data_IF_312617213845
#
_entry.id   IF_312617213845
#
_cell.length_a   1.000
_cell.length_b   1.000
_cell.length_c   1.000
_cell.angle_alpha   90.00
_cell.angle_beta   90.00
_cell.angle_gamma   90.00
#
_symmetry.space_group_name_H-M   'P 1'
#
loop_
_entity.id
_entity.type
_entity.pdbx_description
1 polymer ?
#
# COMPACT_ATOMS: atom_id res chain seq x y z
N UNK A 1 -19.32 46.96 -12.25
CA UNK A 1 -19.11 46.71 -10.55
C UNK A 1 -18.64 45.62 -10.11
N UNK A 2 -17.29 45.24 -9.28
CA UNK A 2 -17.01 44.31 -8.58
C UNK A 2 -16.87 42.86 -8.92
N UNK A 3 -15.80 42.53 -9.17
CA UNK A 3 -15.27 41.44 -9.11
C UNK A 3 -13.82 40.85 -8.20
N UNK A 4 -14.30 39.73 -7.88
CA UNK A 4 -12.86 39.14 -7.42
C UNK A 4 -13.12 39.08 -5.39
N UNK A 5 -12.57 38.18 -5.20
CA UNK A 5 -11.66 37.26 -3.90
C UNK A 5 -11.90 35.40 -4.23
N UNK A 6 -10.43 35.04 -4.70
CA UNK A 6 -10.57 33.60 -3.98
C UNK A 6 -9.44 33.83 -2.96
N UNK A 7 -9.15 32.53 -2.28
CA UNK A 7 -7.78 32.22 -1.08
C UNK A 7 -7.30 31.07 -1.28
N UNK A 8 -6.29 30.80 -2.23
CA UNK A 8 -4.91 30.07 -1.73
C UNK A 8 -4.68 28.75 -1.19
N UNK A 9 -4.25 27.63 -1.77
CA UNK A 9 -3.29 27.10 -1.45
C UNK A 9 -3.20 25.78 -2.60
N UNK A 10 -2.50 25.90 -3.39
CA UNK A 10 -1.95 25.24 -4.65
C UNK A 10 -1.21 25.94 -6.08
N UNK A 11 -0.41 26.78 -5.74
CA UNK A 11 0.39 27.49 -6.65
C UNK A 11 2.03 27.83 -6.37
N UNK A 12 3.10 26.82 -5.89
CA UNK A 12 4.34 26.87 -6.06
C UNK A 12 4.77 25.15 -6.23
N UNK A 13 4.62 25.12 -7.51
CA UNK A 13 5.75 25.31 -8.61
C UNK A 13 5.27 25.36 -9.77
N UNK A 14 4.94 26.48 -10.53
CA UNK A 14 4.45 26.74 -12.06
C UNK A 14 4.74 28.28 -12.30
N UNK A 15 5.94 28.96 -12.42
CA UNK A 15 5.93 29.98 -13.09
C UNK A 15 7.14 30.87 -12.68
N UNK A 16 8.34 30.71 -13.48
CA UNK A 16 9.57 31.91 -13.27
C UNK A 16 10.65 31.33 -14.60
N UNK A 17 10.04 31.08 -15.82
CA UNK A 17 10.64 31.02 -16.68
C UNK A 17 9.78 32.23 -17.82
N UNK A 18 9.50 33.55 -17.37
CA UNK A 18 9.44 34.79 -17.51
C UNK A 18 10.16 35.76 -16.56
N UNK A 19 10.77 36.88 -17.71
CA UNK A 19 11.48 37.82 -16.78
C UNK A 19 12.29 37.57 -15.88
N UNK A 20 12.96 37.20 -15.02
CA UNK A 20 13.45 37.40 -13.55
C UNK A 20 14.28 39.25 -14.09
N UNK A 21 13.81 39.89 -13.37
CA UNK A 21 14.79 41.61 -13.53
C UNK A 21 16.22 41.00 -13.14
N UNK A 22 17.26 41.84 -13.88
CA UNK A 22 18.38 41.39 -14.01
C UNK A 22 18.93 41.64 -12.00
N UNK A 23 19.85 40.89 -11.83
CA UNK A 23 20.66 41.54 -10.81
C UNK A 23 20.90 43.38 -10.65
N UNK A 24 21.03 43.81 -11.96
CA UNK A 24 21.24 45.26 -11.97
C UNK A 24 19.96 45.95 -11.75
N UNK A 25 18.70 45.40 -11.95
CA UNK A 25 17.50 46.22 -11.74
C UNK A 25 16.74 45.85 -10.41
N UNK A 26 17.43 45.18 -9.16
CA UNK A 26 17.18 44.75 -8.10
C UNK A 26 17.56 45.72 -7.19
N UNK A 27 16.18 45.88 -6.03
CA UNK A 27 17.01 46.39 -4.80
C UNK A 27 17.75 45.79 -4.05
N UNK A 28 19.07 45.95 -3.31
CA UNK A 28 19.44 45.26 -2.10
C UNK A 28 18.83 44.59 -1.24
N UNK A 29 17.36 45.04 -0.68
CA UNK A 29 16.24 44.10 0.12
C UNK A 29 15.75 43.23 -0.95
N UNK A 30 15.60 43.64 -2.40
CA UNK A 30 14.89 42.35 -3.39
C UNK A 30 15.95 41.13 -3.41
N UNK A 31 17.24 41.66 -3.78
CA UNK A 31 18.01 40.68 -3.68
C UNK A 31 18.04 39.44 -2.74
N UNK A 32 18.28 40.26 -1.47
CA UNK A 32 18.05 39.39 -0.04
C UNK A 32 17.09 38.66 -0.09
N UNK A 33 16.30 38.92 -0.23
CA UNK A 33 14.69 38.15 0.15
C UNK A 33 14.78 37.12 -1.55
N UNK A 34 15.57 37.50 -2.64
CA UNK A 34 15.09 36.15 -3.92
C UNK A 34 16.48 35.26 -3.25
N UNK A 35 17.53 35.58 -2.79
CA UNK A 35 18.62 34.52 -1.99
C UNK A 35 17.95 33.79 -1.29
N UNK A 36 17.28 34.52 -0.04
CA UNK A 36 16.69 33.80 0.85
C UNK A 36 15.65 32.71 0.06
N UNK A 37 14.88 32.72 -0.77
CA UNK A 37 13.89 32.11 -1.29
C UNK A 37 14.74 31.26 -2.36
N UNK A 38 15.78 31.37 -2.78
CA UNK A 38 16.44 30.42 -4.01
C UNK A 38 17.12 29.10 -2.46
N UNK A 39 17.75 29.61 -1.42
CA UNK A 39 18.50 28.72 -0.29
C UNK A 39 17.28 27.85 0.21
N UNK A 40 15.43 28.39 0.43
CA UNK A 40 15.06 27.69 0.64
C UNK A 40 14.04 26.71 -0.39
N UNK A 41 14.11 26.96 -1.77
CA UNK A 41 13.80 26.07 -2.71
C UNK A 41 14.62 25.12 -2.59
N UNK A 42 16.32 25.30 -2.61
CA UNK A 42 17.00 24.25 -2.65
C UNK A 42 16.88 23.32 -1.37
N UNK A 43 17.15 23.88 -0.54
CA UNK A 43 16.50 22.97 0.98
C UNK A 43 15.36 22.30 0.96
N UNK A 44 14.14 22.97 0.11
CA UNK A 44 13.22 21.61 -0.15
C UNK A 44 13.31 20.98 -1.29
N UNK A 45 14.19 21.50 -2.39
CA UNK A 45 14.74 20.21 -3.18
C UNK A 45 15.85 18.97 -3.02
N UNK A 46 16.20 19.32 -1.80
CA UNK A 46 17.03 18.38 -1.22
C UNK A 46 16.53 17.05 -0.38
N UNK A 47 15.05 17.87 0.47
CA UNK A 47 14.21 16.68 0.62
C UNK A 47 13.51 16.40 0.25
N UNK A 48 12.95 16.90 -0.31
CA UNK A 48 11.92 15.79 -2.19
C UNK A 48 13.26 15.10 -3.07
N UNK A 49 14.39 15.30 -2.37
CA UNK A 49 15.37 14.00 -3.54
C UNK A 49 15.90 13.61 -2.68
N UNK A 50 15.29 13.02 -1.18
CA UNK A 50 15.86 11.77 -0.16
C UNK A 50 14.93 11.11 -0.31
N UNK A 51 13.93 11.76 -0.06
CA UNK A 51 12.59 10.58 -0.53
C UNK A 51 12.63 9.30 -2.10
N UNK A 52 12.62 8.36 -1.75
CA UNK A 52 12.49 7.72 -2.84
C UNK A 52 11.15 7.91 -4.07
N UNK A 53 11.55 8.19 -5.37
CA UNK A 53 10.66 8.30 -6.08
C UNK A 53 9.26 7.74 -6.38
N UNK A 54 9.18 6.22 -5.97
CA UNK A 54 8.57 4.82 -5.94
C UNK A 54 7.21 5.46 -4.15
N UNK A 55 7.90 6.60 -3.55
CA UNK A 55 7.70 6.85 -2.45
C UNK A 55 6.29 8.15 -2.59
N UNK A 56 7.35 9.27 -4.09
CA UNK A 56 6.26 10.48 -3.96
C UNK A 56 5.08 10.46 -4.34
N UNK A 57 4.08 11.24 -3.64
CA UNK A 57 2.84 11.64 -4.14
C UNK A 57 1.92 10.41 -3.67
N UNK A 58 2.43 8.72 -3.12
CA UNK A 58 1.82 8.26 -3.35
C UNK A 58 0.65 7.70 -2.09
N UNK A 59 0.58 8.14 -1.32
CA UNK A 59 -0.11 8.55 -0.11
C UNK A 59 -1.43 9.05 -0.05
N UNK A 60 -2.39 8.55 0.52
CA UNK A 60 -3.44 8.62 0.08
C UNK A 60 -4.35 9.31 0.96
N UNK A 61 -5.40 9.68 1.42
CA UNK A 61 -6.16 10.10 2.71
C UNK A 61 -5.15 11.54 3.41
N UNK A 62 -4.79 12.33 2.90
CA UNK A 62 -3.47 12.80 3.59
C UNK A 62 -4.14 14.30 3.74
N UNK A 63 -5.42 14.77 3.14
CA UNK A 63 -5.73 16.05 3.44
C UNK A 63 -7.43 16.27 4.21
N UNK A 64 -7.11 17.43 4.86
CA UNK A 64 -8.44 17.39 5.93
C UNK A 64 -9.76 17.80 5.11
N UNK A 65 -10.06 17.33 4.05
CA UNK A 65 -11.21 17.29 3.56
C UNK A 65 -11.47 15.89 3.50
N UNK A 66 -11.24 14.94 4.13
CA UNK A 66 -11.64 13.84 4.52
C UNK A 66 -12.94 13.24 3.79
N UNK A 67 -12.87 12.54 2.75
CA UNK A 67 -14.05 11.36 2.20
C UNK A 67 -13.93 10.74 3.77
N UNK A 68 -15.87 10.06 3.74
CA UNK A 68 -16.19 8.98 4.64
C UNK A 68 -16.75 7.75 3.74
N UNK A 69 -16.43 7.10 4.45
CA UNK A 69 -16.52 5.54 4.14
C UNK A 69 -17.85 4.96 5.20
N UNK A 70 -18.34 3.84 4.15
CA UNK A 70 -19.53 3.25 5.26
C UNK A 70 -19.00 2.23 5.52
N UNK A 71 -19.51 1.40 6.65
CA UNK A 71 -19.40 -0.05 7.14
C UNK A 71 -20.28 -0.66 6.35
N UNK A 72 -20.09 -1.40 5.43
CA UNK A 72 -21.32 -2.22 4.79
C UNK A 72 -22.08 -3.00 5.47
N UNK A 73 -21.41 -3.88 6.74
CA UNK A 73 -21.37 -4.76 7.62
C UNK A 73 -23.42 -4.21 8.18
N UNK A 74 -23.33 -3.23 8.37
CA UNK A 74 -24.18 -2.81 9.06
C UNK A 74 -25.39 -1.86 8.76
N UNK A 75 -26.55 -2.02 9.09
CA UNK A 75 -27.72 -1.27 8.70
C UNK A 75 -27.89 0.36 8.31
N UNK A 76 -26.64 0.66 9.41
CA UNK A 76 -26.79 2.28 9.70
C UNK A 76 -25.49 2.42 9.02
N UNK A 77 -25.97 3.73 7.94
CA UNK A 77 -24.46 4.61 7.25
C UNK A 77 -24.17 5.17 8.16
N UNK A 78 -22.43 4.65 8.24
CA UNK A 78 -21.62 4.78 8.94
C UNK A 78 -21.01 6.19 8.15
N UNK A 79 -19.52 6.82 9.11
CA UNK A 79 -19.07 8.00 8.10
C UNK A 79 -17.80 8.06 8.36
N UNK A 80 -16.57 6.91 8.31
CA UNK A 80 -15.84 7.02 9.13
C UNK A 80 -14.71 7.51 8.30
N UNK A 81 -14.03 8.57 8.69
CA UNK A 81 -13.01 9.51 7.75
C UNK A 81 -11.79 8.35 7.86
N UNK A 82 -11.17 7.90 6.60
CA UNK A 82 -9.86 7.91 5.99
C UNK A 82 -8.79 9.01 6.64
N UNK A 83 -7.86 8.16 7.37
CA UNK A 83 -6.74 9.82 7.41
C UNK A 83 -5.16 8.81 7.59
N UNK A 84 -4.46 9.98 6.73
CA UNK A 84 -3.19 9.38 6.55
C UNK A 84 -2.11 10.86 7.06
N UNK A 85 -0.91 10.93 7.86
CA UNK A 85 -0.05 12.02 8.08
C UNK A 85 1.00 11.31 7.56
N UNK A 86 2.28 11.85 6.92
CA UNK A 86 3.30 11.41 6.60
C UNK A 86 4.57 12.38 6.79
N UNK A 87 5.48 12.35 7.97
CA UNK A 87 6.61 12.78 8.32
C UNK A 87 7.73 12.53 7.70
N UNK A 88 8.64 12.50 6.64
CA UNK A 88 9.88 12.55 6.55
C UNK A 88 11.15 12.97 7.17
N UNK A 89 11.86 11.83 7.43
CA UNK A 89 13.08 11.53 8.36
C UNK A 89 14.14 11.76 7.40
N UNK A 90 15.32 11.76 7.78
CA UNK A 90 16.81 11.26 6.74
C UNK A 90 16.67 9.90 6.67
N UNK A 91 15.95 8.95 7.61
CA UNK A 91 15.71 7.54 7.67
C UNK A 91 14.53 6.98 7.11
N UNK A 92 13.62 7.18 7.68
CA UNK A 92 12.06 6.89 7.31
C UNK A 92 11.13 7.51 6.95
N UNK A 93 9.97 7.57 6.23
CA UNK A 93 8.93 8.00 6.26
C UNK A 93 7.97 7.73 7.81
N UNK A 94 7.89 8.38 8.30
CA UNK A 94 6.48 8.20 9.62
C UNK A 94 5.29 8.62 9.44
N UNK A 95 4.59 7.38 9.16
CA UNK A 95 3.02 7.43 8.76
C UNK A 95 2.10 7.02 9.64
N UNK A 96 1.31 8.10 10.49
CA UNK A 96 0.29 8.00 11.29
C UNK A 96 -0.89 8.04 10.65
N UNK A 97 -1.56 7.01 11.19
CA UNK A 97 -3.04 6.53 10.51
C UNK A 97 -3.89 5.99 11.61
N UNK A 98 -5.19 5.84 11.26
CA UNK A 98 -6.44 5.82 11.49
C UNK A 98 -6.93 4.07 11.46
N UNK A 99 -6.13 3.57 10.23
CA UNK A 99 -6.82 2.35 10.12
C UNK A 99 -8.02 1.99 9.54
N UNK A 100 -8.91 2.78 8.90
CA UNK A 100 -10.13 3.12 8.20
C UNK A 100 -9.49 3.35 6.47
N UNK A 101 -10.27 2.52 5.65
CA UNK A 101 -9.78 2.49 4.30
C UNK A 101 -10.38 3.85 3.45
N UNK A 102 -10.02 3.80 2.37
CA UNK A 102 -10.28 5.03 1.35
C UNK A 102 -11.85 4.67 0.81
N UNK A 103 -12.37 3.70 0.58
CA UNK A 103 -13.12 3.04 0.29
C UNK A 103 -14.27 2.13 1.01
N UNK A 104 -15.36 2.36 0.35
CA UNK A 104 -16.84 1.43 1.61
C UNK A 104 -16.24 0.37 1.74
N UNK A 105 -16.24 -0.22 2.96
CA UNK A 105 -15.64 -1.98 3.08
C UNK A 105 -16.75 -2.77 4.34
N UNK A 106 -16.65 -3.72 4.40
CA UNK A 106 -17.52 -4.66 5.37
C UNK A 106 -16.41 -5.39 6.19
N UNK A 107 -16.60 -5.12 7.70
CA UNK A 107 -16.13 -5.53 8.69
C UNK A 107 -16.03 -7.07 9.07
N UNK A 108 -17.06 -7.58 8.18
CA UNK A 108 -17.37 -9.34 8.72
C UNK A 108 -18.08 -9.96 9.65
N UNK A 109 -18.08 -10.79 9.81
CA UNK A 109 -18.94 -11.28 11.10
C UNK A 109 -18.68 -10.86 12.54
N UNK A 110 -17.42 -10.46 12.60
CA UNK A 110 -16.94 -9.53 13.90
C UNK A 110 -17.02 -8.60 14.55
N UNK A 111 -17.42 -7.63 13.63
CA UNK A 111 -17.99 -6.09 13.58
C UNK A 111 -17.48 -5.44 14.80
N UNK A 112 -16.95 -4.28 14.61
CA UNK A 112 -17.07 -3.58 13.53
C UNK A 112 -15.89 -3.30 13.64
N UNK A 113 -14.92 -2.14 12.34
CA UNK A 113 -13.96 -1.64 12.16
C UNK A 113 -14.18 -0.16 12.79
N UNK A 114 -12.92 0.25 13.98
CA UNK A 114 -12.79 1.25 14.78
C UNK A 114 -11.68 2.15 14.13
N UNK A 115 -11.84 3.52 14.06
CA UNK A 115 -10.46 4.45 14.46
C UNK A 115 -9.27 4.05 15.07
N UNK A 116 -8.00 3.60 14.96
CA UNK A 116 -7.04 3.24 15.58
C UNK A 116 -5.95 4.45 15.66
N UNK A 117 -4.57 4.05 16.16
CA UNK A 117 -4.00 5.27 16.28
C UNK A 117 -2.26 4.47 15.98
N UNK A 118 -2.41 4.10 14.64
CA UNK A 118 -1.34 3.57 14.52
C UNK A 118 -0.12 4.80 13.81
N UNK A 119 1.64 4.13 13.84
CA UNK A 119 2.55 4.79 13.75
C UNK A 119 3.31 4.32 13.33
N UNK A 120 3.77 3.68 12.02
CA UNK A 120 4.40 2.61 10.99
C UNK A 120 5.63 3.82 11.09
N UNK A 121 6.62 3.21 10.77
CA UNK A 121 8.34 3.75 10.30
C UNK A 121 8.46 3.02 8.88
N UNK A 122 8.96 3.19 8.07
CA UNK A 122 8.85 2.40 6.48
C UNK A 122 10.56 3.58 6.29
N UNK A 123 11.39 2.36 6.33
CA UNK A 123 13.21 2.69 5.61
C UNK A 123 12.92 3.60 4.15
N UNK A 124 13.47 4.28 4.18
CA UNK A 124 13.55 5.45 3.14
C UNK A 124 14.45 4.76 2.06
N UNK A 125 15.44 3.51 2.39
CA UNK A 125 16.49 3.01 1.64
C UNK A 125 16.54 2.03 2.49
N UNK A 126 15.53 0.85 1.28
CA UNK A 126 15.63 -0.70 1.73
C UNK A 126 17.44 -1.00 2.04
N UNK A 127 17.51 -2.07 2.47
CA UNK A 127 18.65 -2.51 2.42
C UNK A 127 18.18 -4.33 2.48
N UNK A 128 19.06 -5.16 1.39
CA UNK A 128 18.77 -6.51 1.21
C UNK A 128 19.08 -6.87 2.21
N UNK A 129 18.20 -8.25 2.81
CA UNK A 129 19.48 -8.65 4.24
C UNK A 129 19.78 -9.40 3.49
N UNK A 130 20.86 -10.43 4.05
CA UNK A 130 21.45 -11.26 4.18
C UNK A 130 20.94 -13.01 3.63
N UNK A 131 20.09 -12.77 4.31
CA UNK A 131 19.23 -13.60 4.52
C UNK A 131 17.67 -13.05 5.00
N UNK A 132 16.74 -13.55 3.86
CA UNK A 132 15.04 -13.16 4.03
C UNK A 132 14.64 -14.02 5.38
N UNK A 133 13.72 -12.61 5.94
CA UNK A 133 13.21 -12.98 7.36
C UNK A 133 11.56 -13.52 7.30
N UNK A 134 11.10 -14.53 7.98
CA UNK A 134 9.58 -14.80 8.08
C UNK A 134 8.47 -13.32 8.71
N UNK A 135 7.76 -12.64 7.99
CA UNK A 135 6.85 -11.88 8.22
C UNK A 135 5.75 -12.47 9.15
N UNK A 136 5.35 -11.81 9.73
CA UNK A 136 3.99 -12.51 10.90
C UNK A 136 3.25 -13.12 9.99
N UNK A 137 3.03 -14.55 10.83
CA UNK A 137 1.76 -15.21 10.09
C UNK A 137 1.05 -14.90 10.11
N UNK A 138 0.30 -13.96 11.58
CA UNK A 138 -0.94 -13.28 11.86
C UNK A 138 -0.24 -11.64 12.41
N UNK A 139 -1.85 -11.04 11.77
CA UNK A 139 -0.52 -9.28 12.10
C UNK A 139 -0.11 -8.53 11.38
N UNK A 140 0.21 -7.29 11.87
CA UNK A 140 0.72 -6.33 10.08
C UNK A 140 1.89 -6.84 10.01
N UNK A 141 2.25 -6.67 8.42
CA UNK A 141 3.56 -7.26 7.94
C UNK A 141 3.82 -5.75 7.27
N UNK A 142 3.07 -5.00 6.63
CA UNK A 142 3.12 -3.56 5.63
C UNK A 142 1.99 -2.73 5.95
N UNK A 143 2.11 -1.73 5.41
CA UNK A 143 0.84 -0.64 5.72
C UNK A 143 0.76 -0.06 3.98
N UNK A 144 -0.64 -0.21 4.24
CA UNK A 144 -0.98 0.66 2.38
C UNK A 144 -1.20 1.94 2.60
N UNK A 145 -0.77 2.51 1.32
CA UNK A 145 -0.84 3.59 1.30
C UNK A 145 -2.24 4.36 1.58
N UNK A 146 -3.53 4.35 2.06
CA UNK A 146 -4.41 4.76 3.00
C UNK A 146 -4.14 4.20 4.19
N UNK A 147 -3.32 4.16 4.71
CA UNK A 147 -3.42 3.50 6.16
C UNK A 147 -3.46 2.22 7.12
N UNK A 148 -4.01 1.55 6.10
CA UNK A 148 -4.76 0.07 6.57
C UNK A 148 -3.12 -1.03 6.52
N UNK A 149 -3.23 -1.73 7.79
CA UNK A 149 -2.36 -2.48 8.12
C UNK A 149 -2.52 -3.27 6.52
N UNK A 150 -1.53 -4.19 5.95
CA UNK A 150 -1.46 -5.69 5.74
C UNK A 150 -1.43 -6.47 6.39
N UNK A 151 -2.26 -7.59 6.22
CA UNK A 151 -1.42 -9.22 7.55
C UNK A 151 -0.89 -9.88 6.74
N UNK A 152 -0.75 -11.18 7.66
CA UNK A 152 0.01 -11.96 7.08
C UNK A 152 -1.28 -13.00 6.31
N UNK A 153 -0.93 -14.17 5.90
CA UNK A 153 -2.10 -14.73 5.60
C UNK A 153 -2.95 -15.42 6.14
N UNK A 154 -2.37 -15.65 7.53
CA UNK A 154 -3.63 -16.42 8.61
C UNK A 154 -4.03 -15.28 9.29
N UNK A 155 -5.38 -15.91 9.82
CA UNK A 155 -6.34 -15.10 10.89
C UNK A 155 -6.29 -16.37 11.85
N UNK A 156 -7.54 -15.39 12.51
CA UNK A 156 -7.80 -15.90 13.93
C UNK A 156 -7.88 -17.26 14.56
N UNK A 157 -8.44 -18.15 13.77
CA UNK A 157 -8.87 -19.73 14.20
C UNK A 157 -7.04 -20.26 13.66
N UNK A 158 -6.38 -19.32 12.87
CA UNK A 158 -5.21 -19.92 11.91
C UNK A 158 -5.55 -20.66 10.43
N UNK A 159 -4.80 -20.80 9.89
CA UNK A 159 -5.41 -21.01 8.53
C UNK A 159 -5.08 -20.08 7.69
N UNK A 160 -5.06 -20.34 6.11
CA UNK A 160 -4.94 -19.29 5.40
C UNK A 160 -6.56 -18.60 4.82
N UNK A 161 -6.57 -17.50 5.46
CA UNK A 161 -7.63 -16.41 5.32
C UNK A 161 -8.18 -16.46 4.27
N UNK A 162 -7.23 -16.59 2.79
CA UNK A 162 -7.55 -16.34 1.22
C UNK A 162 -8.47 -17.47 0.89
N UNK A 163 -7.59 -18.64 0.72
CA UNK A 163 -8.23 -20.02 1.28
C UNK A 163 -9.61 -20.19 1.23
N UNK A 164 -9.75 -19.83 2.57
CA UNK A 164 -11.33 -19.88 3.22
C UNK A 164 -12.34 -19.30 2.45
N UNK A 165 -11.62 -17.65 2.06
CA UNK A 165 -12.45 -16.82 1.42
C UNK A 165 -12.82 -17.20 0.36
N UNK A 166 -12.00 -18.17 -0.59
CA UNK A 166 -11.99 -19.05 -2.14
C UNK A 166 -12.63 -20.36 -1.78
N UNK A 167 -13.32 -20.53 -1.04
CA UNK A 167 -14.12 -22.18 -0.38
C UNK A 167 -13.16 -23.12 -0.78
N UNK A 168 -11.83 -23.47 -0.87
CA UNK A 168 -10.73 -24.03 -0.29
C UNK A 168 -11.18 -25.14 0.52
N UNK A 169 -11.33 -24.22 1.89
CA UNK A 169 -11.54 -25.69 2.96
C UNK A 169 -13.35 -24.71 3.14
N UNK A 170 -13.72 -25.43 4.14
CA UNK A 170 -14.95 -25.46 4.98
C UNK A 170 -14.43 -24.54 6.68
N UNK A 171 -14.18 -23.13 6.74
CA UNK A 171 -13.41 -23.11 7.96
C UNK A 171 -14.54 -23.01 9.43
N UNK A 172 -14.58 -24.23 10.19
CA UNK A 172 -15.27 -24.40 11.33
C UNK A 172 -15.15 -24.50 12.76
N UNK A 173 -14.16 -23.78 13.32
CA UNK A 173 -13.13 -23.13 14.44
C UNK A 173 -14.12 -21.77 14.64
N UNK A 174 -13.57 -21.18 13.31
CA UNK A 174 -14.31 -19.92 13.50
C UNK A 174 -14.67 -18.83 12.77
N UNK A 175 -15.85 -18.66 12.22
CA UNK A 175 -16.25 -17.70 10.78
C UNK A 175 -14.93 -16.47 10.64
N UNK A 176 -14.56 -16.79 9.19
CA UNK A 176 -14.08 -15.41 8.79
C UNK A 176 -14.75 -14.89 7.36
N UNK A 177 -14.78 -14.20 7.32
CA UNK A 177 -15.08 -13.28 5.84
C UNK A 177 -14.23 -11.90 5.80
N UNK A 178 -13.75 -12.22 4.55
CA UNK A 178 -13.16 -11.01 3.54
C UNK A 178 -14.00 -10.57 2.71
N UNK A 179 -14.21 -9.24 3.15
CA UNK A 179 -14.93 -8.33 2.59
C UNK A 179 -14.41 -7.95 1.22
N UNK A 180 -15.01 -6.41 0.94
CA UNK A 180 -14.62 -6.02 -0.07
C UNK A 180 -13.18 -5.63 -0.44
N UNK A 181 -12.60 -5.83 -1.39
CA UNK A 181 -11.12 -5.62 -1.39
C UNK A 181 -10.30 -6.40 -0.34
N UNK A 182 -10.77 -7.67 -0.05
CA UNK A 182 -9.85 -8.39 0.70
C UNK A 182 -9.43 -8.07 2.06
N UNK A 183 -10.37 -7.04 2.67
CA UNK A 183 -10.22 -7.40 3.81
C UNK A 183 -11.15 -7.05 4.88
N UNK A 184 -11.09 -7.47 6.55
CA UNK A 184 -12.24 -7.24 7.12
C UNK A 184 -11.57 -6.68 8.29
N UNK A 185 -12.20 -6.76 9.40
CA UNK A 185 -12.04 -6.37 11.04
C UNK A 185 -11.72 -7.14 11.95
N UNK A 186 -10.83 -6.86 12.72
CA UNK A 186 -10.14 -7.84 13.70
C UNK A 186 -10.40 -7.21 14.83
N UNK A 187 -9.93 -7.89 16.09
CA UNK A 187 -10.03 -7.45 17.51
C UNK A 187 -10.05 -6.42 17.67
N UNK A 188 -10.96 -5.65 18.69
CA UNK A 188 -10.66 -4.15 18.75
C UNK A 188 -11.08 -3.23 17.66
N UNK A 189 -11.10 -3.70 16.55
CA UNK A 189 -12.02 -2.69 15.19
C UNK A 189 -10.87 -2.68 14.41
N UNK A 190 -9.68 -3.60 14.83
CA UNK A 190 -8.24 -2.91 13.32
C UNK A 190 -8.74 -3.58 12.35
N UNK A 191 -9.35 -2.70 11.25
CA UNK A 191 -9.20 -3.13 9.59
C UNK A 191 -8.16 -3.47 9.22
N UNK A 192 -7.69 -4.67 8.32
CA UNK A 192 -6.56 -4.84 7.72
C UNK A 192 -6.90 -5.54 6.82
N UNK A 193 -6.32 -5.81 5.15
CA UNK A 193 -6.49 -6.87 4.17
C UNK A 193 -5.42 -7.90 4.91
N UNK A 194 -5.81 -8.98 3.98
CA UNK A 194 -4.99 -10.12 3.23
C UNK A 194 -4.77 -10.14 2.25
N UNK A 195 -5.59 -9.62 1.62
CA UNK A 195 -4.83 -10.01 -0.23
C UNK A 195 -5.98 -8.75 -1.15
N UNK A 196 -5.56 -8.60 -2.35
CA UNK A 196 -6.30 -7.82 -3.17
C UNK A 196 -5.31 -6.35 -2.94
N UNK A 197 -6.18 -5.44 -1.80
CA UNK A 197 -5.76 -4.17 -1.83
C UNK A 197 -5.56 -3.39 -2.96
N UNK A 198 -5.88 -3.88 -3.95
CA UNK A 198 -5.80 -2.87 -5.27
C UNK A 198 -6.64 -1.73 -5.48
N UNK A 199 -8.12 -1.75 -4.77
CA UNK A 199 -9.12 -1.08 -4.72
C UNK A 199 -8.83 0.31 -4.12
N UNK A 200 -7.57 0.51 -3.42
CA UNK A 200 -7.38 1.83 -2.87
C UNK A 200 -6.96 2.68 -4.25
N UNK A 201 -6.69 2.08 -5.60
CA UNK A 201 -6.76 2.83 -6.60
C UNK A 201 -8.18 3.31 -7.00
N UNK A 202 -9.19 2.27 -6.95
CA UNK A 202 -10.10 2.70 -7.65
C UNK A 202 -11.15 3.29 -6.75
N UNK A 203 -11.95 3.83 -7.98
CA UNK A 203 -13.14 4.29 -7.21
C UNK A 203 -14.40 4.47 -8.02
N UNK A 204 -15.84 4.15 -7.92
CA UNK A 204 -16.86 4.31 -8.54
C UNK A 204 -17.23 5.33 -9.29
N UNK A 205 -17.17 5.80 -10.87
CA UNK A 205 -16.73 6.88 -11.49
C UNK A 205 -18.10 6.90 -12.00
N UNK A 206 -19.29 6.20 -11.61
CA UNK A 206 -20.76 5.69 -12.38
C UNK A 206 -21.64 5.65 -11.60
N UNK A 207 -22.65 6.26 -11.66
CA UNK A 207 -23.84 6.19 -10.71
C UNK A 207 -24.52 4.95 -10.48
N UNK A 208 -24.29 3.63 -11.06
CA UNK A 208 -24.65 2.27 -11.14
C UNK A 208 -23.19 1.47 -10.88
N UNK A 209 -22.03 2.04 -10.62
CA UNK A 209 -21.23 1.64 -9.85
C UNK A 209 -21.01 2.11 -8.90
N UNK A 210 -20.84 0.70 -7.31
CA UNK A 210 -20.86 0.92 -6.17
C UNK A 210 -19.28 0.21 -5.68
N UNK A 211 -18.53 0.48 -4.32
CA UNK A 211 -17.92 -0.50 -3.88
C UNK A 211 -18.15 -2.21 -3.47
N UNK A 212 -19.22 -2.58 -3.55
CA UNK A 212 -19.52 -3.77 -4.04
C UNK A 212 -19.60 -4.53 -5.36
N UNK A 213 -19.42 -4.04 -6.20
CA UNK A 213 -18.95 -4.36 -7.96
C UNK A 213 -17.68 -4.09 -8.13
N UNK A 214 -16.89 -3.63 -6.78
CA UNK A 214 -15.13 -4.02 -7.04
C UNK A 214 -14.51 -5.39 -7.61
N UNK A 215 -13.99 -5.68 -8.19
CA UNK A 215 -13.27 -6.97 -8.90
C UNK A 215 -11.82 -6.54 -9.15
N UNK A 216 -10.80 -7.41 -8.67
CA UNK A 216 -9.93 -7.32 -9.75
C UNK A 216 -9.44 -7.36 -11.45
N UNK A 217 -10.95 -7.93 -11.64
CA UNK A 217 -10.70 -7.75 -13.08
C UNK A 217 -11.33 -6.14 -14.02
N UNK A 218 -11.49 -5.01 -12.97
CA UNK A 218 -11.41 -3.67 -13.16
C UNK A 218 -10.01 -3.29 -13.51
N UNK A 219 -9.27 -3.82 -13.04
CA UNK A 219 -8.14 -3.55 -12.71
C UNK A 219 -7.03 -3.10 -14.50
N UNK A 220 -6.77 -2.03 -14.58
CA UNK A 220 -6.16 -1.92 -16.04
C UNK A 220 -4.73 -2.52 -15.64
N UNK A 221 -4.71 -3.48 -16.96
CA UNK A 221 -3.50 -4.26 -17.01
C UNK A 221 -2.52 -4.07 -18.69
N UNK A 222 -2.86 -3.12 -18.59
CA UNK A 222 -1.88 -2.26 -19.71
C UNK A 222 -0.43 -1.29 -19.11
N UNK A 223 -0.36 -1.38 -18.21
CA UNK A 223 0.41 -0.19 -17.59
C UNK A 223 0.83 -1.01 -16.03
N UNK A 224 1.72 -0.77 -15.44
CA UNK A 224 2.34 -1.47 -13.96
C UNK A 224 1.63 -0.82 -13.27
N UNK A 225 1.00 -1.63 -12.24
CA UNK A 225 0.04 -1.30 -11.12
C UNK A 225 0.60 0.19 -10.20
N UNK A 226 -0.33 0.53 -9.36
CA UNK A 226 0.09 1.40 -8.73
C UNK A 226 1.15 0.90 -7.56
N UNK A 227 1.27 1.63 -6.39
CA UNK A 227 2.23 1.60 -5.54
C UNK A 227 0.89 1.03 -4.47
N UNK A 228 0.40 0.28 -3.76
CA UNK A 228 -0.35 -0.29 -2.72
C UNK A 228 0.03 -0.12 -1.69
N UNK A 229 1.17 -0.19 -1.18
CA UNK A 229 1.60 -0.52 -0.02
C UNK A 229 3.47 -0.41 0.35
N UNK A 230 3.62 -0.41 1.52
CA UNK A 230 5.05 -0.46 1.62
C UNK A 230 5.35 -1.86 2.87
N UNK A 231 6.37 -2.77 3.01
CA UNK A 231 6.64 -3.42 3.64
C UNK A 231 7.74 -3.26 4.42
N UNK A 232 7.74 -3.45 6.14
CA UNK A 232 8.46 -2.95 6.98
C UNK A 232 9.78 -3.09 6.69
N UNK A 233 10.46 -3.45 5.81
CA UNK A 233 12.03 -3.42 5.23
C UNK A 233 11.88 -2.27 4.24
N UNK A 234 10.88 -1.26 3.98
CA UNK A 234 10.82 -0.37 3.07
C UNK A 234 10.77 -1.03 1.78
N UNK A 235 10.84 -1.64 1.17
CA UNK A 235 10.53 -2.22 -0.68
C UNK A 235 8.71 -1.78 -0.82
N UNK A 236 8.25 -1.26 -1.75
CA UNK A 236 7.36 -1.21 -1.78
C UNK A 236 6.56 -2.39 -2.59
N UNK A 237 5.32 -2.50 -2.63
CA UNK A 237 4.05 -3.41 -2.64
C UNK A 237 3.20 -3.03 -4.23
N UNK A 238 3.46 -3.22 -5.04
CA UNK A 238 2.83 -2.96 -6.02
C UNK A 238 1.59 -3.67 -6.10
N UNK A 239 0.41 -3.23 -7.00
CA UNK A 239 -0.51 -4.29 -7.39
C UNK A 239 -0.17 -5.13 -8.59
N UNK A 240 -1.10 -6.27 -9.26
CA UNK A 240 -0.35 -7.53 -9.63
C UNK A 240 0.11 -7.19 -11.16
N UNK A 241 0.09 -5.81 -11.44
CA UNK A 241 0.68 -5.89 -12.99
C UNK A 241 2.43 -5.20 -12.50
N UNK A 242 3.00 -5.85 -13.62
CA UNK A 242 4.69 -5.38 -13.37
C UNK A 242 5.45 -5.59 -14.93
N UNK A 243 7.02 -5.14 -14.75
CA UNK A 243 7.51 -5.57 -15.31
C UNK A 243 8.46 -6.71 -15.26
N UNK A 244 8.79 -7.75 -15.59
CA UNK A 244 9.42 -9.28 -15.52
C UNK A 244 10.60 -8.48 -15.83
N UNK A 245 11.42 -9.88 -15.47
CA UNK A 245 13.16 -9.58 -15.34
C UNK A 245 13.87 -8.85 -16.77
N UNK A 246 12.88 -9.32 -17.70
CA UNK A 246 12.92 -9.08 -19.64
C UNK A 246 12.34 -7.91 -19.78
N UNK A 247 11.93 -6.89 -18.81
CA UNK A 247 10.78 -5.55 -19.28
C UNK A 247 9.99 -5.58 -20.40
N UNK A 248 9.24 -7.20 -20.07
CA UNK A 248 7.84 -7.27 -20.73
C UNK A 248 6.85 -7.03 -19.62
N UNK A 249 5.93 -6.49 -19.86
CA UNK A 249 4.68 -6.06 -18.93
C UNK A 249 3.74 -7.39 -18.61
N UNK A 250 3.43 -7.16 -17.58
CA UNK A 250 2.56 -9.12 -17.44
C UNK A 250 1.98 -8.67 -15.65
N UNK A 251 1.31 -9.26 -15.71
CA UNK A 251 0.56 -9.89 -14.46
C UNK A 251 2.02 -11.07 -13.70
N UNK A 252 2.35 -10.30 -12.44
CA UNK A 252 3.18 -11.34 -11.60
C UNK A 252 2.34 -12.24 -10.73
N UNK A 253 2.81 -13.66 -11.30
CA UNK A 253 2.50 -14.13 -10.69
C UNK A 253 3.16 -15.16 -9.32
N UNK A 254 2.79 -15.49 -8.09
CA UNK A 254 3.56 -15.93 -7.00
C UNK A 254 4.08 -17.53 -7.48
N UNK A 255 5.13 -17.89 -7.07
CA UNK A 255 5.90 -18.34 -6.78
C UNK A 255 5.59 -20.17 -5.96
N UNK A 256 4.45 -19.78 -5.39
CA UNK A 256 3.86 -20.71 -4.33
C UNK A 256 2.27 -21.80 -5.07
N UNK A 257 2.65 -23.20 -4.24
CA UNK A 257 1.41 -23.95 -5.17
C UNK A 257 0.98 -24.45 -3.56
N UNK A 258 -0.33 -25.17 -3.39
CA UNK A 258 -0.89 -25.81 -2.63
C UNK A 258 0.24 -27.07 -2.80
N UNK A 259 0.68 -27.80 -1.22
CA UNK A 259 1.04 -29.12 -1.45
C UNK A 259 -0.03 -30.47 -1.88
N UNK A 260 0.06 -31.33 -2.65
CA UNK A 260 -0.63 -32.32 -2.79
C UNK A 260 -1.33 -32.92 -1.89
N UNK A 261 -2.66 -32.39 -1.60
CA UNK A 261 -3.91 -32.94 -0.45
C UNK A 261 -4.08 -31.70 0.18
N UNK A 262 -3.37 -30.92 0.85
CA UNK A 262 -3.92 -29.74 1.56
C UNK A 262 -5.17 -28.85 0.92
N UNK A 263 -5.26 -28.15 1.85
CA UNK A 263 -6.86 -26.97 1.03
C UNK A 263 -6.22 -25.53 1.67
N UNK A 264 -5.12 -25.24 2.36
CA UNK A 264 -5.15 -23.87 2.59
C UNK A 264 -5.44 -23.94 4.24
N UNK A 265 -5.89 -24.97 5.31
CA UNK A 265 -6.43 -24.90 6.29
C UNK A 265 -5.50 -25.23 7.38
N UNK A 266 -4.51 -26.27 6.87
CA UNK A 266 -2.82 -25.59 7.81
C UNK A 266 -1.86 -24.27 7.48
N UNK A 267 -2.61 -24.16 7.38
CA UNK A 267 -1.99 -21.76 6.80
C UNK A 267 -1.12 -22.12 6.28
N UNK A 268 0.75 -20.93 6.39
CA UNK A 268 1.66 -21.17 5.51
C UNK A 268 2.19 -22.27 5.13
N UNK A 269 2.05 -23.89 6.37
CA UNK A 269 2.04 -25.28 6.31
C UNK A 269 1.55 -26.40 4.67
N UNK A 270 0.33 -25.31 4.46
CA UNK A 270 -0.19 -26.43 3.41
C UNK A 270 0.29 -25.78 2.25
N UNK A 271 1.21 -24.55 1.84
CA UNK A 271 1.70 -24.06 0.84
C UNK A 271 3.24 -24.37 1.04
N UNK A 272 3.94 -24.66 -0.90
CA UNK A 272 5.08 -24.71 -0.77
C UNK A 272 5.70 -23.97 -1.89
N UNK A 273 6.92 -23.41 -1.40
CA UNK A 273 7.39 -22.46 -2.65
C UNK A 273 8.23 -23.34 -3.73
N UNK A 274 8.16 -22.64 -5.02
CA UNK A 274 8.69 -23.96 -6.39
C UNK A 274 9.61 -22.50 -7.29
N UNK A 275 10.73 -22.75 -7.13
CA UNK A 275 11.94 -21.89 -8.13
C UNK A 275 10.79 -21.90 -9.28
N UNK A 276 10.95 -20.46 -9.95
CA UNK A 276 10.25 -20.78 -11.14
C UNK A 276 8.78 -21.33 -11.97
N UNK A 277 8.05 -21.41 -10.46
CA UNK A 277 6.83 -21.54 -10.49
C UNK A 277 5.71 -20.53 -11.43
N UNK A 278 6.03 -19.51 -10.85
CA UNK A 278 5.87 -18.34 -10.90
C UNK A 278 6.99 -17.00 -11.62
N UNK A 279 6.81 -15.76 -11.38
CA UNK A 279 7.54 -14.83 -11.43
C UNK A 279 8.23 -14.22 -10.29
N UNK A 280 7.93 -14.51 -9.37
CA UNK A 280 8.29 -14.28 -7.93
C UNK A 280 8.77 -14.84 -6.82
N UNK A 281 9.56 -14.07 -5.99
CA UNK A 281 10.42 -15.32 -5.44
C UNK A 281 10.46 -15.86 -4.06
N UNK A 282 10.92 -16.21 -3.23
CA UNK A 282 10.17 -16.75 -1.57
C UNK A 282 9.36 -15.83 -0.85
N UNK A 283 9.98 -14.58 -1.38
CA UNK A 283 9.10 -13.23 -0.38
C UNK A 283 7.59 -12.97 -1.32
N UNK A 284 7.67 -13.04 -1.88
CA UNK A 284 6.56 -12.94 -3.30
C UNK A 284 6.76 -11.46 -3.83
N UNK A 285 8.45 -11.67 -4.30
CA UNK A 285 9.00 -10.23 -4.65
C UNK A 285 9.60 -10.25 -5.74
N UNK A 286 10.71 -9.42 -6.65
CA UNK A 286 11.36 -9.95 -7.74
C UNK A 286 12.32 -8.60 -7.64
N UNK A 287 13.77 -8.63 -8.40
CA UNK A 287 14.27 -7.66 -8.50
C UNK A 287 13.88 -7.56 -10.13
N UNK A 288 13.43 -5.99 -10.58
CA UNK A 288 13.10 -5.74 -11.99
C UNK A 288 12.94 -4.41 -12.17
N UNK A 289 12.51 -3.96 -12.97
CA UNK A 289 12.30 -2.57 -13.49
C UNK A 289 11.07 -1.91 -13.24
N UNK A 290 11.23 -0.87 -12.69
CA UNK A 290 9.47 -0.01 -11.92
C UNK A 290 9.56 1.50 -13.01
N UNK A 291 8.68 2.16 -12.88
CA UNK A 291 8.15 3.00 -13.53
C UNK A 291 9.39 4.44 -13.19
N UNK A 292 9.42 4.35 -11.77
CA UNK A 292 9.83 5.56 -10.79
C UNK A 292 11.11 5.30 -11.10
N UNK A 293 11.96 4.14 -11.11
CA UNK A 293 13.66 4.05 -10.93
C UNK A 293 13.93 3.66 -12.44
N UNK A 294 15.55 3.98 -12.49
CA UNK A 294 16.36 3.71 -13.93
C UNK A 294 16.82 2.50 -14.05
N UNK A 295 17.54 2.09 -12.36
CA UNK A 295 18.25 1.16 -12.36
C UNK A 295 16.94 0.05 -11.44
N UNK A 296 17.00 -1.32 -11.81
CA UNK A 296 15.86 -2.48 -11.21
C UNK A 296 15.80 -2.27 -9.67
N UNK A 297 14.82 -2.28 -9.37
CA UNK A 297 14.65 -1.87 -7.47
C UNK A 297 14.05 -3.61 -7.64
N UNK A 298 13.99 -3.99 -6.30
CA UNK A 298 13.39 -5.16 -5.52
C UNK A 298 12.09 -4.33 -5.17
N UNK A 299 10.63 -5.24 -5.01
CA UNK A 299 9.89 -4.63 -5.26
C UNK A 299 8.69 -6.03 -4.92
N UNK A 300 7.73 -6.29 -3.99
CA UNK A 300 6.77 -6.95 -3.91
C UNK A 300 5.23 -6.85 -4.79
N UNK A 301 4.93 -7.92 -5.12
CA UNK A 301 3.27 -7.54 -5.75
C UNK A 301 1.96 -8.36 -5.33
N UNK A 302 1.16 -7.25 -5.00
CA UNK A 302 -0.21 -7.85 -4.80
C UNK A 302 -0.73 -9.22 -5.53
N UNK A 303 -0.18 -10.62 -5.20
CA UNK A 303 -0.76 -11.94 -6.59
C UNK A 303 -1.75 -12.10 -6.16
N UNK A 304 -2.45 -12.17 -7.37
CA UNK A 304 -3.69 -12.90 -7.47
C UNK A 304 -4.06 -14.22 -8.26
N UNK A 305 -3.00 -14.26 -8.74
CA UNK A 305 -2.77 -15.96 -9.02
C UNK A 305 -1.26 -16.08 -8.74
N UNK A 306 -1.50 -17.35 -8.67
CA UNK A 306 0.15 -18.42 -9.03
C UNK A 306 0.53 -18.51 -10.09
N UNK A 307 1.49 -19.14 -10.50
CA UNK A 307 1.93 -19.99 -11.51
C UNK A 307 1.81 -21.19 -11.47
N UNK A 308 1.11 -21.93 -10.72
CA UNK A 308 -0.10 -23.43 -11.06
C UNK A 308 -1.18 -22.93 -11.30
N UNK A 309 -1.62 -21.99 -11.48
CA UNK A 309 -3.46 -21.04 -12.02
C UNK A 309 -4.21 -21.46 -10.45
N UNK A 310 -3.54 -21.50 -9.44
CA UNK A 310 -4.06 -21.55 -7.65
C UNK A 310 -4.10 -20.05 -7.24
N UNK A 311 -4.58 -19.97 -6.75
CA UNK A 311 -4.76 -18.60 -5.22
C UNK A 311 -3.31 -18.05 -5.57
N UNK A 312 -3.43 -16.96 -5.25
CA UNK A 312 -1.41 -16.46 -5.31
C UNK A 312 -0.84 -16.10 -4.48
N UNK A 313 -1.14 -17.01 -3.08
CA UNK A 313 -0.45 -17.18 -1.86
C UNK A 313 0.99 -16.67 -1.95
N UNK A 314 1.50 -15.91 -1.20
CA UNK A 314 1.36 -15.39 -0.07
C UNK A 314 0.08 -13.69 0.16
N UNK A 315 -0.01 -13.20 -1.29
CA UNK A 315 -1.09 -12.67 -1.29
C UNK A 315 -0.09 -11.15 -1.61
N UNK A 316 0.20 -10.90 -0.54
CA UNK A 316 1.82 -9.67 -0.48
C UNK A 316 2.95 -9.99 0.15
N UNK A 317 3.69 -10.35 0.81
CA UNK A 317 4.36 -11.10 1.48
C UNK A 317 4.56 -11.99 2.37
N UNK A 318 5.58 -13.44 2.58
CA UNK A 318 5.69 -13.93 2.96
C UNK A 318 6.75 -14.05 4.08
N UNK A 319 7.83 -13.22 3.20
CA UNK A 319 8.94 -12.63 3.97
C UNK A 319 9.75 -11.39 3.67
N UNK A 320 10.01 -11.14 4.19
CA UNK A 320 11.15 -9.29 4.28
C UNK A 320 12.04 -10.14 3.39
N UNK A 321 12.77 -9.67 2.40
CA UNK A 321 13.84 -10.03 1.51
C UNK A 321 14.71 -8.61 1.76
N UNK A 322 14.39 -7.35 2.82
CA UNK A 322 15.03 -6.56 3.47
C UNK A 322 15.41 -6.40 4.95
N UNK A 323 15.82 -5.90 5.26
CA UNK A 323 16.27 -5.60 6.92
C UNK A 323 14.58 -4.67 7.31
N UNK A 324 14.28 -5.45 8.03
CA UNK A 324 12.50 -4.86 8.41
C UNK A 324 12.70 -4.01 10.06
N UNK A 325 12.08 -2.96 9.89
CA UNK A 325 12.16 -1.76 11.14
C UNK A 325 11.28 -2.76 12.20
N UNK A 326 12.25 -2.99 13.35
CA UNK A 326 11.57 -3.93 14.64
C UNK A 326 10.36 -3.40 15.52
N UNK A 327 10.71 -2.00 14.90
CA UNK A 327 9.87 -1.10 15.97
C UNK A 327 8.25 -1.14 15.49
N UNK A 328 8.17 -1.59 14.28
CA UNK A 328 6.55 -1.90 14.04
C UNK A 328 6.09 -3.43 14.29
N UNK A 329 6.71 -4.07 14.62
CA UNK A 329 6.36 -5.24 15.13
C UNK A 329 5.76 -5.24 16.73
N UNK A 330 5.99 -3.76 17.57
CA UNK A 330 5.55 -3.14 19.01
C UNK A 330 4.23 -2.88 18.82
N UNK A 331 4.13 -1.89 18.06
CA UNK A 331 2.87 -1.16 17.41
C UNK A 331 1.53 -1.55 17.11
N UNK A 332 1.29 -2.69 17.26
CA UNK A 332 -0.03 -3.59 17.42
C UNK A 332 -0.15 -4.09 18.93
N UNK A 333 -0.84 -3.43 19.85
CA UNK A 333 -1.37 -4.16 20.90
C UNK A 333 -2.49 -3.72 21.59
#
# INVERSE_FOLDING_TARGET
>A
MNCSKPHILLFIILILAACAPTPEEMSNAALKTFSEQIEIAATIQTEIDSIPTYMRGVWLCTYEETARYDDLTTEKIETLPCTVSVEYTDRFAVVSANGIPNHDFESGPGCCAEPQQYVWRIPLQPIMASEPKFAPERGAVAISVNGVPFYGPEDGPGGDAVAAHHDYYVEDRQPISLGICGGHAGPGGTYHYHYDASCVHWHPDEPETSWETWSTDLLQDDEVSPVIGFAFDGHPIYGPYGYDTNGKLKEMTSSYRLKQGHTGQGGIDDWEYVKGLGDLDECNGLLSKIPASKEPTYHYHASIISGSGEIGFPYFILCYAGEPELSNFQSVR
#
